data_IF_522327097379
#
_entry.id   IF_522327097379
#
_cell.length_a   1.000
_cell.length_b   1.000
_cell.length_c   1.000
_cell.angle_alpha   90.00
_cell.angle_beta   90.00
_cell.angle_gamma   90.00
#
_symmetry.space_group_name_H-M   'P 1'
#
loop_
_entity.id
_entity.type
_entity.pdbx_description
1 polymer ?
#
# COMPACT_ATOMS: atom_id res chain seq x y z
N UNK A 1 -19.04 -4.61 0.39
CA UNK A 1 -18.42 -4.86 -0.89
C UNK A 1 -17.88 -6.00 -1.24
N UNK A 2 -17.93 -6.77 -1.51
CA UNK A 2 -17.64 -8.58 -1.66
C UNK A 2 -16.04 -8.78 -2.63
N UNK A 3 -15.49 -7.94 -2.52
CA UNK A 3 -13.83 -8.01 -3.12
C UNK A 3 -13.27 -8.93 -2.70
N UNK A 4 -12.51 -8.60 -1.22
CA UNK A 4 -11.78 -9.28 -0.44
C UNK A 4 -12.65 -10.69 -0.19
N UNK A 5 -13.92 -10.88 -0.64
CA UNK A 5 -14.55 -12.17 -0.57
C UNK A 5 -14.52 -12.68 -1.53
N UNK A 6 -14.79 -12.48 -3.24
CA UNK A 6 -14.41 -13.36 -4.09
C UNK A 6 -12.83 -13.50 -4.18
N UNK A 7 -11.66 -12.39 -3.72
CA UNK A 7 -10.30 -12.42 -3.81
C UNK A 7 -9.78 -13.65 -2.96
N UNK A 8 -10.37 -14.40 -1.73
CA UNK A 8 -10.22 -14.72 -0.99
C UNK A 8 -10.80 -16.39 -1.49
N UNK A 9 -11.59 -16.09 -2.32
CA UNK A 9 -12.39 -17.54 -3.31
C UNK A 9 -11.50 -18.35 -4.40
N UNK A 10 -11.18 -17.06 -5.05
CA UNK A 10 -10.46 -17.12 -6.54
C UNK A 10 -8.50 -17.31 -5.80
N UNK A 11 -8.31 -16.52 -5.16
CA UNK A 11 -6.66 -16.16 -5.25
C UNK A 11 -6.21 -16.70 -3.78
N UNK A 12 -6.91 -17.73 -2.89
CA UNK A 12 -6.60 -17.80 -1.68
C UNK A 12 -5.39 -17.79 -1.07
N UNK A 13 -4.33 -17.75 -1.62
CA UNK A 13 -2.59 -17.16 -1.36
C UNK A 13 -2.51 -15.66 -1.35
N UNK A 14 -3.41 -14.74 -1.87
CA UNK A 14 -3.14 -12.89 -1.83
C UNK A 14 -3.22 -12.74 -0.59
N UNK A 15 -1.96 -12.02 -0.46
CA UNK A 15 -2.49 -11.29 1.09
C UNK A 15 -2.91 -9.95 1.13
N UNK A 16 -3.69 -9.29 1.96
CA UNK A 16 -4.18 -8.11 1.70
C UNK A 16 -3.70 -7.19 2.24
N UNK A 17 -2.95 -6.12 1.56
CA UNK A 17 -2.68 -4.83 1.96
C UNK A 17 -3.86 -3.37 1.82
N UNK A 18 -4.08 -2.61 2.52
CA UNK A 18 -4.93 -1.56 2.70
C UNK A 18 -3.99 -0.34 2.14
N UNK A 19 -4.63 0.32 0.84
CA UNK A 19 -4.03 1.67 0.29
C UNK A 19 -4.32 2.45 1.61
N UNK A 20 -2.85 3.43 1.96
CA UNK A 20 -2.54 4.01 2.91
C UNK A 20 -3.28 5.80 2.31
N UNK A 21 -3.40 6.29 0.99
CA UNK A 21 -4.29 7.14 0.99
C UNK A 21 -5.88 7.66 1.43
N UNK A 22 -6.46 6.36 0.92
CA UNK A 22 -7.61 6.10 1.59
C UNK A 22 -7.68 6.08 2.97
N UNK A 23 -6.96 5.33 3.67
CA UNK A 23 -6.77 5.16 5.26
C UNK A 23 -6.98 6.46 5.87
N UNK A 24 -6.10 7.34 5.60
CA UNK A 24 -5.64 8.75 6.05
C UNK A 24 -6.37 9.49 5.69
N UNK A 25 -7.14 9.44 4.60
CA UNK A 25 -8.54 10.39 4.12
C UNK A 25 -9.96 10.12 5.68
N UNK A 26 -9.64 8.35 5.65
CA UNK A 26 -10.80 7.67 6.39
C UNK A 26 -10.45 8.42 7.87
N UNK A 27 -9.15 8.43 8.40
CA UNK A 27 -8.79 8.70 9.56
C UNK A 27 -9.35 10.31 9.55
N UNK A 28 -8.98 11.11 8.59
CA UNK A 28 -8.70 12.61 8.97
C UNK A 28 -10.63 12.97 8.37
N UNK A 29 -11.71 12.36 7.69
CA UNK A 29 -12.95 12.20 8.46
C UNK A 29 -13.59 12.31 9.13
N UNK A 30 -13.06 11.65 10.20
CA UNK A 30 -13.32 11.07 11.61
C UNK A 30 -13.05 12.16 12.61
N UNK A 31 -12.25 13.56 12.23
CA UNK A 31 -11.27 14.49 12.92
C UNK A 31 -11.82 15.78 12.66
N UNK A 32 -12.05 17.00 12.84
CA UNK A 32 -12.17 17.66 12.78
C UNK A 32 -10.78 18.85 12.02
N UNK A 33 -10.91 19.59 11.25
CA UNK A 33 -10.51 20.28 10.35
C UNK A 33 -9.11 21.07 11.33
N UNK A 34 -9.19 21.45 12.24
CA UNK A 34 -7.91 22.10 13.49
C UNK A 34 -7.24 20.82 13.63
N UNK A 35 -7.24 19.57 14.02
CA UNK A 35 -6.09 18.56 13.62
C UNK A 35 -5.89 18.04 12.80
N UNK A 36 -6.16 18.55 11.59
CA UNK A 36 -5.56 17.66 10.45
C UNK A 36 -4.24 17.69 10.16
N UNK A 37 -3.40 19.25 10.70
CA UNK A 37 -2.21 19.08 10.32
C UNK A 37 -1.17 18.40 11.04
N UNK A 38 -1.15 18.17 12.59
CA UNK A 38 -0.85 17.39 13.55
C UNK A 38 -1.07 15.75 13.20
N UNK A 39 -2.28 15.76 12.63
CA UNK A 39 -3.06 14.31 12.66
C UNK A 39 -2.02 13.56 11.52
N UNK A 40 -2.12 14.29 10.38
CA UNK A 40 -1.00 13.73 9.31
C UNK A 40 0.42 13.64 9.34
N UNK A 41 0.69 14.65 10.34
CA UNK A 41 2.57 14.17 10.41
C UNK A 41 2.17 13.03 11.65
N UNK A 42 1.47 12.84 12.20
CA UNK A 42 1.48 11.89 13.10
C UNK A 42 1.50 10.35 12.56
N UNK A 43 0.89 10.27 11.55
CA UNK A 43 0.41 9.44 10.46
C UNK A 43 1.49 9.28 9.55
N UNK A 44 2.45 10.37 9.18
CA UNK A 44 3.37 10.09 8.44
C UNK A 44 4.52 9.27 9.14
N UNK A 45 4.37 9.47 10.54
CA UNK A 45 5.48 8.70 11.00
C UNK A 45 5.17 7.11 11.27
N UNK A 46 4.09 6.68 10.68
CA UNK A 46 3.49 5.33 10.82
C UNK A 46 4.27 4.70 9.29
N UNK A 47 3.24 5.70 8.57
CA UNK A 47 3.66 5.13 7.42
C UNK A 47 4.91 5.18 6.89
N UNK A 48 5.57 5.78 7.35
CA UNK A 48 7.07 6.11 6.82
C UNK A 48 8.18 5.63 7.56
N UNK A 49 7.80 4.84 8.73
CA UNK A 49 8.76 4.18 9.56
C UNK A 49 9.63 3.27 8.54
N UNK A 50 10.72 2.91 9.95
CA UNK A 50 12.07 2.48 9.03
C UNK A 50 11.38 0.95 9.00
N UNK A 51 10.68 0.30 9.89
CA UNK A 51 10.59 -1.17 9.71
C UNK A 51 9.38 -1.28 10.81
N UNK A 52 8.98 -2.58 11.04
CA UNK A 52 7.38 -3.05 11.33
C UNK A 52 7.25 -2.20 12.99
N UNK A 53 8.29 -2.30 13.52
CA UNK A 53 8.29 -1.94 14.72
C UNK A 53 8.39 -0.53 15.17
N UNK A 54 8.71 0.11 14.70
CA UNK A 54 9.07 1.23 14.48
C UNK A 54 7.76 1.82 14.34
N UNK A 55 6.84 1.37 13.16
CA UNK A 55 5.63 1.91 12.89
C UNK A 55 4.52 1.49 13.92
N UNK A 56 4.75 0.26 14.61
CA UNK A 56 3.56 0.05 15.91
C UNK A 56 3.89 0.98 17.22
N UNK A 57 5.62 1.42 16.96
CA UNK A 57 5.61 2.61 18.09
C UNK A 57 4.92 3.53 18.14
N UNK A 58 4.76 4.27 16.35
CA UNK A 58 3.99 5.22 16.05
C UNK A 58 2.78 4.93 16.16
N UNK A 59 2.33 3.99 16.22
CA UNK A 59 0.79 3.64 16.31
C UNK A 59 0.14 4.08 17.36
N UNK A 60 1.03 3.46 18.76
CA UNK A 60 0.91 3.67 20.16
C UNK A 60 0.94 5.09 20.43
N UNK A 61 2.14 5.84 19.90
CA UNK A 61 2.30 7.49 19.82
C UNK A 61 0.90 8.13 19.28
N UNK A 62 0.15 7.34 18.54
CA UNK A 62 -0.80 8.08 17.86
C UNK A 62 -1.95 7.97 18.80
N UNK A 63 -2.56 6.54 18.75
CA UNK A 63 -3.62 6.23 19.37
C UNK A 63 -2.93 7.19 21.78
N UNK A 64 -2.18 6.85 21.62
CA UNK A 64 -2.38 7.78 23.03
C UNK A 64 -2.60 9.71 23.10
N UNK A 65 -1.81 9.90 21.78
CA UNK A 65 -2.32 11.46 21.58
C UNK A 65 -4.07 11.70 21.47
N UNK A 66 -4.02 11.02 20.13
CA UNK A 66 -5.38 11.30 19.74
C UNK A 66 -7.31 10.34 19.96
N UNK A 67 -6.41 8.82 21.17
CA UNK A 67 -7.27 8.05 21.17
C UNK A 67 -8.17 8.48 22.51
N UNK A 68 -8.10 9.57 23.25
CA UNK A 68 -9.10 10.16 24.41
C UNK A 68 -10.14 10.82 23.21
N UNK A 69 -9.83 11.45 22.41
CA UNK A 69 -10.26 12.62 21.99
C UNK A 69 -11.25 11.79 20.65
N UNK A 70 -10.57 11.14 20.06
CA UNK A 70 -10.57 10.97 18.30
C UNK A 70 -10.79 9.25 18.26
N UNK A 71 -11.34 7.92 19.21
CA UNK A 71 -11.28 7.00 19.24
C UNK A 71 -11.77 6.27 17.74
N UNK A 72 -12.89 7.10 17.16
CA UNK A 72 -13.14 6.13 16.13
C UNK A 72 -11.94 6.59 15.02
N UNK A 73 -10.65 8.04 15.26
CA UNK A 73 -10.16 7.60 13.78
C UNK A 73 -8.83 7.00 14.00
N UNK A 74 -8.81 6.60 15.93
CA UNK A 74 -7.32 5.74 15.91
C UNK A 74 -8.17 4.29 15.40
N UNK A 75 -9.50 4.22 15.91
CA UNK A 75 -9.82 2.42 15.14
C UNK A 75 -9.61 2.41 13.95
N UNK A 76 -10.00 3.31 12.49
CA UNK A 76 -9.30 3.24 11.79
C UNK A 76 -8.24 3.12 11.78
N UNK A 77 -7.14 2.79 12.30
CA UNK A 77 -5.77 2.63 12.25
C UNK A 77 -5.62 0.93 12.73
N UNK A 78 -6.17 1.29 13.98
CA UNK A 78 -5.67 0.02 14.68
C UNK A 78 -6.61 -1.69 14.56
N UNK A 79 -7.99 -1.20 13.88
CA UNK A 79 -8.60 -2.35 13.01
C UNK A 79 -8.40 -2.90 12.32
N UNK A 80 -7.30 -2.39 11.31
CA UNK A 80 -6.66 -2.67 10.05
C UNK A 80 -5.41 -2.53 10.14
N UNK A 81 -4.76 -3.12 11.12
CA UNK A 81 -3.00 -2.78 11.66
C UNK A 81 -2.31 -3.80 10.54
N UNK A 82 -2.59 -4.46 10.38
CA UNK A 82 -2.14 -5.83 9.73
C UNK A 82 -1.71 -5.43 8.02
N UNK A 83 -3.03 -5.30 8.01
CA UNK A 83 -3.44 -5.06 6.21
C UNK A 83 -2.34 -3.69 5.81
N UNK A 84 -2.57 -2.52 7.20
CA UNK A 84 -1.62 -1.25 6.50
C UNK A 84 0.04 -1.53 6.35
N UNK A 85 0.35 -2.38 6.95
CA UNK A 85 1.44 -2.74 7.72
C UNK A 85 2.55 -3.93 6.71
N UNK A 86 1.29 -4.91 5.62
CA UNK A 86 1.53 -6.31 5.26
C UNK A 86 2.93 -5.26 4.37
N UNK A 87 3.13 -4.57 3.85
CA UNK A 87 4.19 -4.18 3.03
C UNK A 87 5.57 -4.34 3.21
N UNK A 88 6.01 -4.19 4.56
CA UNK A 88 6.80 -5.00 5.67
C UNK A 88 7.34 -6.36 4.89
N UNK A 89 6.27 -7.42 4.71
CA UNK A 89 6.82 -8.02 4.35
C UNK A 89 6.91 -9.03 3.13
N UNK A 90 7.32 -7.60 2.12
CA UNK A 90 8.03 -7.64 0.92
C UNK A 90 9.83 -6.57 0.86
N UNK A 91 9.81 -6.97 -0.25
CA UNK A 91 11.39 -5.85 -0.38
C UNK A 91 11.67 -4.44 0.03
N UNK A 92 12.73 -3.99 0.46
CA UNK A 92 12.36 -2.53 0.92
C UNK A 92 12.30 -1.74 -0.43
N UNK A 93 12.87 -1.96 -1.23
CA UNK A 93 12.97 -1.31 -2.26
C UNK A 93 11.57 -1.25 -2.83
N UNK A 94 11.43 -2.04 -2.60
CA UNK A 94 9.34 -1.60 -3.28
C UNK A 94 8.08 -0.81 -2.27
N UNK A 95 8.75 -0.52 -1.23
CA UNK A 95 8.18 -0.22 0.06
C UNK A 95 7.37 1.40 -0.56
N UNK A 96 8.31 2.38 -1.54
CA UNK A 96 8.11 3.48 -1.82
C UNK A 96 6.87 3.47 -3.08
N UNK A 97 6.83 2.32 -3.59
CA UNK A 97 5.57 2.30 -4.42
C UNK A 97 4.04 1.69 -4.07
N UNK A 98 4.73 0.17 -3.29
CA UNK A 98 3.94 -0.25 -1.94
C UNK A 98 2.66 0.77 -1.03
N UNK A 99 3.45 2.20 -0.49
CA UNK A 99 2.75 2.72 0.49
C UNK A 99 2.35 3.56 -0.22
N UNK A 100 2.33 4.37 -1.09
CA UNK A 100 1.73 5.13 -2.28
C UNK A 100 0.83 4.99 -3.23
N UNK A 101 -0.27 5.91 -3.75
CA UNK A 101 -0.82 5.81 -5.15
C UNK A 101 -0.41 6.06 -6.47
N UNK A 102 1.03 6.78 -5.89
CA UNK A 102 1.57 6.93 -7.43
C UNK A 102 1.74 6.27 -8.47
N UNK A 103 2.07 5.03 -8.52
CA UNK A 103 2.00 3.76 -9.48
C UNK A 103 0.71 3.58 -10.29
N UNK A 104 -0.77 3.89 -9.37
CA UNK A 104 -1.64 3.91 -10.13
C UNK A 104 -2.39 5.15 -10.55
N UNK A 105 -2.32 5.99 -9.84
CA UNK A 105 -2.49 7.59 -10.10
C UNK A 105 -2.04 8.32 -11.12
N UNK A 106 -0.60 7.97 -11.15
CA UNK A 106 0.40 8.74 -12.93
C UNK A 106 -0.27 7.96 -13.78
N UNK A 107 -0.33 6.70 -14.01
CA UNK A 107 -1.30 5.49 -15.04
C UNK A 107 -2.54 6.34 -15.31
N UNK A 108 -3.35 6.63 -14.79
CA UNK A 108 -4.81 7.75 -14.67
C UNK A 108 -4.41 9.06 -15.42
N UNK A 109 -3.62 9.67 -14.78
CA UNK A 109 -3.66 11.17 -15.08
C UNK A 109 -3.65 11.61 -16.56
N UNK A 110 -3.83 10.51 -17.55
CA UNK A 110 -3.53 11.33 -18.37
C UNK A 110 -5.46 11.43 -18.88
N UNK A 111 -5.63 10.52 -18.75
CA UNK A 111 -7.09 9.70 -18.77
C UNK A 111 -7.86 10.63 -17.85
N UNK A 112 -7.59 11.55 -16.83
CA UNK A 112 -8.41 11.99 -15.99
C UNK A 112 -8.31 13.63 -16.65
N UNK A 113 -6.84 13.88 -17.08
CA UNK A 113 -7.00 15.10 -17.46
C UNK A 113 -7.39 15.22 -19.16
N UNK A 114 -7.41 14.02 -20.06
CA UNK A 114 -8.72 13.92 -21.23
C UNK A 114 -10.10 14.52 -20.92
N UNK A 115 -10.57 13.53 -19.74
CA UNK A 115 -12.07 13.69 -19.57
C UNK A 115 -12.39 14.81 -18.96
N UNK A 116 -11.61 15.80 -18.26
CA UNK A 116 -11.88 17.41 -17.84
C UNK A 116 -12.09 17.98 -18.99
N UNK A 117 -11.00 17.84 -19.70
CA UNK A 117 -11.10 18.97 -20.68
C UNK A 117 -12.09 18.18 -22.14
N UNK A 118 -12.40 17.34 -22.02
CA UNK A 118 -13.81 16.85 -22.95
C UNK A 118 -14.65 17.14 -22.47
N UNK A 119 -14.80 17.18 -20.94
CA UNK A 119 -16.29 17.54 -20.50
C UNK A 119 -17.00 16.00 -20.22
N UNK A 120 -16.09 15.04 -20.58
CA UNK A 120 -16.91 13.79 -20.53
C UNK A 120 -16.42 12.62 -21.31
N UNK A 121 -17.25 11.49 -22.17
CA UNK A 121 -16.82 11.27 -23.19
C UNK A 121 -18.05 11.05 -24.18
N UNK A 122 -19.12 11.40 -23.49
CA UNK A 122 -20.42 11.52 -24.67
C UNK A 122 -20.66 10.38 -24.54
N UNK A 123 -20.41 8.73 -24.31
CA UNK A 123 -21.04 7.34 -24.56
C UNK A 123 -20.01 6.95 -23.27
N UNK A 124 -20.62 6.04 -23.00
CA UNK A 124 -19.63 5.01 -21.98
C UNK A 124 -18.88 4.19 -23.56
N UNK A 125 -18.63 3.39 -24.56
CA UNK A 125 -18.21 3.13 -25.98
C UNK A 125 -16.88 4.03 -26.12
N UNK A 126 -17.12 4.86 -26.00
CA UNK A 126 -16.21 6.38 -26.33
C UNK A 126 -15.22 6.78 -25.16
N UNK A 127 -15.70 6.34 -24.14
CA UNK A 127 -15.38 6.44 -22.80
C UNK A 127 -14.03 5.54 -22.47
N UNK A 128 -14.63 3.99 -23.16
CA UNK A 128 -13.63 3.25 -22.72
C UNK A 128 -12.98 2.69 -23.55
N UNK A 129 -13.12 3.21 -24.80
CA UNK A 129 -11.77 3.39 -26.12
C UNK A 129 -10.57 4.66 -25.70
N UNK A 130 -10.98 5.28 -25.19
CA UNK A 130 -10.24 6.77 -25.04
C UNK A 130 -9.53 6.17 -23.69
N UNK A 131 -9.93 5.56 -22.41
CA UNK A 131 -9.18 5.34 -21.75
C UNK A 131 -7.94 4.23 -21.71
N UNK A 132 -8.35 3.19 -22.74
CA UNK A 132 -7.69 1.97 -23.11
C UNK A 132 -6.45 2.13 -23.68
N UNK A 133 -7.04 3.26 -24.93
CA UNK A 133 -5.85 3.80 -25.56
C UNK A 133 -4.61 5.11 -25.26
N UNK A 134 -5.55 5.86 -24.47
CA UNK A 134 -4.36 6.67 -23.21
C UNK A 134 -3.39 5.57 -22.52
N UNK A 135 -3.88 4.44 -21.34
CA UNK A 135 -3.04 3.46 -21.28
C UNK A 135 -2.47 2.84 -21.96
N UNK A 136 -2.73 2.44 -23.33
CA UNK A 136 -2.12 1.20 -24.02
C UNK A 136 -0.54 2.21 -24.26
N UNK A 137 -0.72 3.61 -24.73
CA UNK A 137 0.18 4.86 -25.29
C UNK A 137 0.78 5.27 -23.56
N UNK A 138 0.33 4.97 -22.74
CA UNK A 138 1.41 5.13 -21.38
C UNK A 138 2.42 4.53 -21.10
N UNK A 139 1.56 3.03 -20.93
CA UNK A 139 2.39 1.78 -20.95
C UNK A 139 4.51 1.77 -21.43
N UNK A 140 4.44 2.49 -22.57
CA UNK A 140 5.67 2.72 -23.21
C UNK A 140 6.64 3.33 -22.37
N UNK A 141 6.47 4.25 -21.39
CA UNK A 141 6.82 5.49 -20.42
C UNK A 141 7.09 4.60 -18.92
N UNK A 142 6.38 3.63 -18.69
CA UNK A 142 6.33 3.01 -17.41
C UNK A 142 7.39 2.80 -16.88
N UNK A 143 7.74 3.74 -15.55
CA UNK A 143 9.22 3.32 -14.94
C UNK A 143 8.65 1.85 -13.86
N UNK A 144 9.97 0.82 -13.94
CA UNK A 144 9.70 -0.34 -13.23
C UNK A 144 9.70 0.57 -11.84
N UNK A 145 9.17 -0.67 -10.64
CA UNK A 145 9.25 -0.72 -9.74
C UNK A 145 11.07 -0.76 -9.32
N UNK A 146 11.71 -0.12 -8.36
CA UNK A 146 12.62 -0.08 -7.69
C UNK A 146 13.08 -1.32 -7.00
N UNK A 147 14.59 -2.01 -7.46
CA UNK A 147 14.97 -3.33 -7.35
C UNK A 147 13.54 -4.38 -8.50
N UNK A 148 13.55 -4.16 -9.62
CA UNK A 148 12.62 -5.10 -10.49
C UNK A 148 12.57 -6.59 -10.33
N UNK A 149 14.41 -6.77 -10.47
CA UNK A 149 14.70 -8.36 -10.64
C UNK A 149 14.04 -8.78 -9.32
N UNK A 150 13.75 -8.58 -7.89
CA UNK A 150 13.39 -8.92 -6.96
C UNK A 150 11.65 -9.28 -6.76
N UNK A 151 11.46 -8.64 -7.93
CA UNK A 151 9.35 -8.86 -8.50
C UNK A 151 9.59 -10.55 -8.90
N UNK A 152 11.19 -11.85 -8.76
CA UNK A 152 10.75 -12.74 -9.34
C UNK A 152 10.90 -13.88 -7.99
N UNK A 153 11.57 -13.35 -6.68
CA UNK A 153 11.40 -13.78 -5.33
C UNK A 153 9.98 -13.68 -4.87
N UNK A 154 9.72 -12.09 -5.10
CA UNK A 154 8.05 -12.37 -4.62
C UNK A 154 7.12 -13.25 -4.71
N UNK A 155 7.47 -13.30 -6.51
CA UNK A 155 6.08 -13.68 -7.24
C UNK A 155 6.19 -16.01 -7.21
N UNK A 156 7.57 -16.28 -6.73
CA UNK A 156 7.70 -17.51 -6.28
C UNK A 156 7.73 -17.83 -4.58
N UNK A 157 7.43 -16.98 -3.83
CA UNK A 157 6.96 -16.77 -2.89
C UNK A 157 8.06 -16.80 -1.42
N UNK A 158 9.04 -15.98 -1.88
CA UNK A 158 10.47 -15.85 -1.12
C UNK A 158 9.66 -15.12 0.52
N UNK A 159 10.26 -15.47 1.56
CA UNK A 159 9.93 -14.77 2.80
C UNK A 159 10.49 -13.65 2.96
N UNK A 160 10.39 -12.40 3.19
CA UNK A 160 10.77 -11.35 3.31
C UNK A 160 10.37 -10.70 4.73
N UNK A 161 11.54 -10.23 5.06
CA UNK A 161 11.05 -9.65 6.79
C UNK A 161 11.69 -8.04 7.13
N UNK A 162 11.07 -7.27 7.69
CA UNK A 162 11.69 -6.03 7.33
C UNK A 162 12.27 -5.41 6.16
N UNK A 163 11.39 -6.32 4.72
CA UNK A 163 12.29 -5.99 3.71
C UNK A 163 13.15 -6.79 3.23
N UNK A 164 14.26 -7.39 4.22
CA UNK A 164 15.01 -8.16 4.14
C UNK A 164 15.08 -9.32 3.36
N UNK A 165 15.21 -9.98 2.84
CA UNK A 165 15.04 -11.66 2.14
C UNK A 165 15.75 -12.10 3.21
N UNK A 166 14.56 -13.34 4.03
CA UNK A 166 15.11 -14.46 4.96
C UNK A 166 15.49 -15.65 3.92
N UNK A 167 16.86 -16.09 4.08
CA UNK A 167 17.38 -17.20 2.95
C UNK A 167 16.83 -18.78 4.26
N UNK A 168 16.50 -19.37 3.89
CA UNK A 168 16.09 -21.04 4.77
C UNK A 168 17.03 -20.97 5.05
N UNK A 169 17.25 -21.45 6.59
CA UNK A 169 18.27 -22.09 7.48
C UNK A 169 18.50 -22.95 6.76
N UNK A 170 19.73 -22.72 6.83
CA UNK A 170 20.42 -24.16 5.48
C UNK A 170 20.33 -25.13 6.59
N UNK A 171 19.93 -26.18 5.98
CA UNK A 171 20.19 -27.26 6.79
C UNK A 171 21.56 -28.05 6.84
N UNK A 172 22.65 -26.93 7.23
CA UNK A 172 24.12 -27.65 7.75
C UNK A 172 23.66 -28.43 8.86
N UNK A 173 23.74 -29.88 7.79
CA UNK A 173 23.84 -30.76 8.91
C UNK A 173 25.82 -30.77 9.25
N UNK A 174 25.91 -30.38 10.77
CA UNK A 174 27.08 -30.43 11.06
C UNK A 174 27.06 -31.67 11.10
N UNK A 175 28.52 -32.53 10.75
CA UNK A 175 28.61 -33.74 10.41
C UNK A 175 29.54 -34.24 12.44
N UNK A 176 28.28 -34.50 13.10
CA UNK A 176 28.81 -34.80 14.47
C UNK A 176 30.33 -35.77 14.17
N UNK A 177 31.52 -34.84 14.31
CA UNK A 177 32.84 -35.36 14.71
C UNK A 177 32.82 -36.24 15.81
N UNK A 178 32.78 -37.46 16.06
CA UNK A 178 33.28 -39.00 17.07
C UNK A 178 34.29 -38.34 17.89
#
# INVERSE_FOLDING_TARGET
>A
LGFWGALREVFPATREQRCWFHKIAGVLGAMPRSAHPGAKKALAEIWNAEDRRYALDAVRAFEATYGAKFAKAVSKITDDLDELLEFYDYPAEHWQHLRTTNPIESTFATVRHRTKITKGPGSRAAGLAMAFKLIEAAQDRWRAVNGPHLVALVRTGATFTDGQLVERPDDHHQPEAA
#
